data_IF_458963874584
#
_entry.id   IF_458963874584
#
_cell.length_a   1.000
_cell.length_b   1.000
_cell.length_c   1.000
_cell.angle_alpha   90.00
_cell.angle_beta   90.00
_cell.angle_gamma   90.00
#
_symmetry.space_group_name_H-M   'P 1'
#
loop_
_entity.id
_entity.type
_entity.pdbx_description
1 polymer ?
#
# COMPACT_ATOMS: atom_id res chain seq x y z
N UNK A 1 -61.59 -19.29 -15.26
CA UNK A 1 -60.56 -19.69 -16.23
C UNK A 1 -59.75 -19.72 -15.24
N UNK A 2 -58.52 -20.74 -14.91
CA UNK A 2 -57.73 -20.75 -14.29
C UNK A 2 -55.93 -21.20 -14.49
N UNK A 3 -55.41 -20.42 -14.20
CA UNK A 3 -54.27 -21.22 -14.29
C UNK A 3 -53.30 -19.85 -13.71
N UNK A 4 -52.73 -20.15 -12.37
CA UNK A 4 -50.66 -20.71 -12.48
C UNK A 4 -50.18 -18.78 -12.40
N UNK A 5 -49.16 -18.54 -11.24
CA UNK A 5 -49.26 -19.78 -9.75
C UNK A 5 -47.64 -19.63 -10.39
N UNK A 6 -46.79 -18.79 -10.16
CA UNK A 6 -45.71 -18.47 -10.43
C UNK A 6 -45.05 -18.27 -9.22
N UNK A 7 -44.45 -19.28 -8.07
CA UNK A 7 -43.59 -18.99 -7.25
C UNK A 7 -42.18 -18.46 -7.77
N UNK A 8 -41.84 -17.32 -7.88
CA UNK A 8 -40.61 -17.10 -7.32
C UNK A 8 -39.92 -17.38 -6.18
N UNK A 9 -38.63 -18.16 -6.40
CA UNK A 9 -37.69 -18.20 -5.29
C UNK A 9 -36.81 -17.64 -5.26
N UNK A 10 -36.92 -16.80 -3.87
CA UNK A 10 -36.27 -16.25 -3.33
C UNK A 10 -34.95 -16.81 -3.04
N UNK A 11 -34.42 -17.04 -3.64
CA UNK A 11 -32.64 -17.86 -3.09
C UNK A 11 -32.14 -17.02 -2.42
N UNK A 12 -32.18 -17.03 -0.73
CA UNK A 12 -31.94 -16.34 0.37
C UNK A 12 -30.25 -17.24 0.56
N UNK A 13 -29.45 -15.86 -0.08
CA UNK A 13 -27.95 -16.34 -0.36
C UNK A 13 -27.80 -15.70 1.11
N UNK A 14 -27.33 -16.83 2.39
CA UNK A 14 -26.70 -17.01 3.39
C UNK A 14 -25.37 -16.87 3.31
N UNK A 15 -25.03 -15.18 3.17
CA UNK A 15 -23.73 -14.88 3.58
C UNK A 15 -23.17 -15.13 4.82
N UNK A 16 -22.76 -16.14 4.93
CA UNK A 16 -21.59 -16.56 6.53
C UNK A 16 -20.75 -14.86 6.58
N UNK A 17 -21.25 -13.40 7.04
CA UNK A 17 -20.19 -13.37 7.82
C UNK A 17 -19.50 -13.75 8.45
N UNK A 18 -18.48 -14.46 8.64
CA UNK A 18 -17.60 -15.03 8.92
C UNK A 18 -16.25 -14.81 8.41
N UNK A 19 -15.99 -13.63 8.71
CA UNK A 19 -14.34 -13.33 9.08
C UNK A 19 -14.21 -12.11 10.65
N UNK A 20 -14.53 -12.55 11.23
CA UNK A 20 -14.30 -12.13 12.47
C UNK A 20 -12.98 -10.73 12.24
N UNK A 21 -12.72 -9.75 11.97
CA UNK A 21 -11.51 -9.46 12.33
C UNK A 21 -10.53 -9.46 13.27
N UNK A 22 -9.69 -10.35 12.78
CA UNK A 22 -8.11 -10.56 13.71
C UNK A 22 -7.64 -8.98 13.32
N UNK A 23 -7.92 -8.35 14.43
CA UNK A 23 -6.78 -7.35 15.15
C UNK A 23 -5.59 -7.94 15.01
N UNK A 24 -4.83 -7.49 13.54
CA UNK A 24 -3.44 -7.27 13.72
C UNK A 24 -2.94 -6.78 14.46
N UNK A 25 -2.66 -6.76 15.69
CA UNK A 25 -1.76 -7.08 16.84
C UNK A 25 -0.50 -6.44 16.08
N UNK A 26 -0.16 -4.93 16.41
CA UNK A 26 0.98 -4.33 15.89
C UNK A 26 2.47 -4.54 16.82
N UNK A 27 2.07 -5.79 17.38
CA UNK A 27 2.83 -5.58 18.50
C UNK A 27 2.91 -7.58 18.54
N UNK A 28 3.34 -8.03 17.27
CA UNK A 28 3.83 -9.64 16.99
C UNK A 28 4.86 -9.23 15.83
N UNK A 29 6.12 -8.86 16.27
CA UNK A 29 7.55 -9.55 15.73
C UNK A 29 8.28 -10.25 16.89
N UNK A 30 7.60 -11.05 17.56
CA UNK A 30 7.41 -12.43 18.45
C UNK A 30 8.45 -13.46 17.27
N UNK A 31 9.59 -13.74 17.75
CA UNK A 31 10.38 -14.68 17.31
C UNK A 31 9.63 -16.22 17.23
N UNK A 32 9.36 -17.04 16.13
CA UNK A 32 8.70 -18.04 15.57
C UNK A 32 9.23 -18.84 16.00
N UNK A 33 9.05 -20.05 17.27
CA UNK A 33 9.80 -20.86 17.60
C UNK A 33 8.86 -21.92 16.89
N UNK A 34 9.59 -22.88 16.63
CA UNK A 34 9.52 -24.60 16.39
C UNK A 34 7.99 -24.52 15.68
N UNK A 35 8.02 -25.19 14.74
CA UNK A 35 7.19 -26.84 14.54
C UNK A 35 8.04 -27.56 13.67
N UNK A 36 8.67 -28.30 13.99
CA UNK A 36 9.53 -29.46 13.57
C UNK A 36 8.56 -30.39 12.84
N UNK A 37 8.67 -30.31 12.04
CA UNK A 37 8.01 -31.47 10.63
C UNK A 37 9.34 -32.12 10.47
N UNK A 38 9.54 -33.30 11.08
CA UNK A 38 10.39 -34.72 10.50
C UNK A 38 10.03 -34.71 9.33
N UNK A 39 11.25 -35.30 8.08
CA UNK A 39 11.31 -35.31 7.40
C UNK A 39 12.78 -35.97 7.09
N UNK A 40 13.24 -37.64 7.37
CA UNK A 40 14.47 -38.47 7.13
C UNK A 40 14.60 -38.24 5.34
N UNK A 41 15.12 -37.70 4.65
CA UNK A 41 16.41 -38.59 3.66
C UNK A 41 17.47 -37.98 3.46
N UNK A 42 18.43 -38.92 3.21
CA UNK A 42 19.85 -38.55 3.37
C UNK A 42 20.92 -37.79 1.66
N UNK A 43 21.58 -37.31 2.12
CA UNK A 43 22.98 -37.44 1.21
C UNK A 43 23.76 -36.03 1.74
N UNK A 44 24.79 -37.21 1.95
CA UNK A 44 26.07 -36.15 2.13
C UNK A 44 26.78 -35.40 1.17
N UNK A 45 27.87 -34.55 0.82
CA UNK A 45 29.23 -34.31 1.16
C UNK A 45 29.11 -32.62 1.17
N UNK A 46 30.66 -32.45 2.40
CA UNK A 46 31.32 -31.42 2.20
C UNK A 46 31.65 -30.21 1.96
N UNK A 47 31.78 -29.19 3.01
CA UNK A 47 33.46 -28.53 2.56
C UNK A 47 33.22 -26.93 2.99
N UNK A 48 33.57 -26.96 4.08
CA UNK A 48 34.56 -25.12 3.82
C UNK A 48 34.14 -24.08 4.97
N UNK A 49 33.96 -23.97 6.50
CA UNK A 49 35.03 -23.54 7.17
C UNK A 49 34.94 -21.88 7.13
N UNK A 50 34.23 -21.47 8.18
CA UNK A 50 35.37 -20.32 9.00
C UNK A 50 35.28 -19.10 8.53
N UNK A 51 34.76 -17.72 8.97
CA UNK A 51 35.15 -17.16 10.16
C UNK A 51 34.66 -16.11 10.46
N UNK A 52 35.16 -15.63 11.89
CA UNK A 52 34.14 -14.84 12.62
C UNK A 52 34.26 -12.90 12.00
N UNK A 53 33.13 -12.29 12.70
CA UNK A 53 33.18 -10.80 12.46
C UNK A 53 32.45 -10.47 13.33
N UNK A 54 32.53 -10.01 14.59
CA UNK A 54 31.67 -9.74 15.95
C UNK A 54 31.39 -7.81 15.77
N UNK A 55 30.64 -7.03 15.85
CA UNK A 55 30.47 -5.61 16.22
C UNK A 55 28.96 -5.28 15.97
N UNK A 56 28.81 -5.08 17.86
CA UNK A 56 28.74 -3.12 18.39
C UNK A 56 27.28 -2.98 18.23
N UNK A 57 26.87 -3.08 19.22
CA UNK A 57 25.69 -2.06 19.79
C UNK A 57 25.84 -0.89 19.62
N UNK A 58 24.80 -0.04 19.15
CA UNK A 58 24.79 1.31 19.89
C UNK A 58 23.13 2.01 19.32
N UNK A 59 22.77 1.99 20.82
CA UNK A 59 21.49 2.57 20.92
C UNK A 59 21.48 4.13 20.78
N UNK A 60 21.28 4.85 20.18
CA UNK A 60 21.05 6.14 20.43
C UNK A 60 19.52 6.84 20.43
N UNK A 61 19.12 7.03 21.60
CA UNK A 61 17.97 7.88 22.21
C UNK A 61 18.44 8.89 21.81
N UNK A 62 17.36 9.72 20.71
CA UNK A 62 17.19 11.19 20.51
C UNK A 62 16.13 11.65 20.97
N UNK A 63 15.69 12.45 22.27
CA UNK A 63 14.39 13.29 22.41
C UNK A 63 14.61 14.14 22.05
N UNK A 64 13.17 14.89 21.83
CA UNK A 64 13.30 16.34 22.24
C UNK A 64 13.16 17.46 21.10
N UNK A 65 11.62 18.11 21.00
CA UNK A 65 11.38 19.54 21.18
C UNK A 65 11.15 20.20 19.89
N UNK A 66 10.08 20.97 19.51
CA UNK A 66 9.51 22.07 19.39
C UNK A 66 10.33 22.82 18.39
N UNK A 67 9.35 23.29 17.10
CA UNK A 67 10.20 24.55 16.29
C UNK A 67 9.46 25.44 15.61
N UNK A 68 9.24 26.28 15.35
CA UNK A 68 8.15 26.94 14.84
C UNK A 68 8.93 27.26 13.37
N UNK A 69 7.36 27.69 12.47
CA UNK A 69 7.80 28.40 11.54
C UNK A 69 8.74 29.48 10.96
N UNK A 70 9.55 29.26 10.08
CA UNK A 70 10.02 30.92 9.22
C UNK A 70 10.19 30.53 8.12
N UNK A 71 9.42 31.10 6.71
CA UNK A 71 9.36 31.12 5.41
C UNK A 71 11.33 31.67 5.06
N UNK A 72 11.74 31.08 4.27
CA UNK A 72 12.53 31.98 3.13
C UNK A 72 12.89 31.61 1.87
N UNK A 73 11.89 31.81 0.95
CA UNK A 73 12.35 31.62 -0.65
C UNK A 73 13.80 32.17 -0.98
N UNK A 74 14.19 31.44 -2.07
CA UNK A 74 15.21 32.09 -3.52
C UNK A 74 15.55 31.24 -4.29
N UNK A 75 14.53 32.12 -5.55
CA UNK A 75 14.54 31.83 -6.47
C UNK A 75 16.06 31.69 -7.93
N UNK A 76 16.40 30.60 -8.14
CA UNK A 76 16.85 31.21 -9.66
C UNK A 76 16.45 29.86 -10.89
N UNK A 77 16.65 30.97 -11.73
CA UNK A 77 15.51 30.17 -12.92
C UNK A 77 16.42 29.59 -13.89
N UNK A 78 15.87 28.35 -14.09
CA UNK A 78 15.87 27.53 -15.48
C UNK A 78 15.63 26.52 -16.19
N UNK A 79 15.00 26.44 -17.87
CA UNK A 79 13.85 26.03 -17.66
C UNK A 79 13.80 24.67 -18.39
N UNK A 80 12.98 23.81 -17.54
CA UNK A 80 12.21 22.05 -17.90
C UNK A 80 10.70 22.83 -17.10
N UNK A 81 9.88 22.13 -17.20
CA UNK A 81 8.52 23.03 -16.15
C UNK A 81 8.35 22.23 -15.13
N UNK A 82 9.15 22.12 -14.28
CA UNK A 82 9.10 21.88 -12.97
C UNK A 82 8.31 23.00 -12.48
N UNK A 83 6.90 22.73 -11.78
CA UNK A 83 5.76 23.18 -11.59
C UNK A 83 6.49 23.08 -9.87
N UNK A 84 6.57 24.68 -9.62
CA UNK A 84 6.94 25.20 -8.00
C UNK A 84 6.36 24.25 -6.92
N UNK A 85 7.01 23.65 -6.17
CA UNK A 85 6.01 22.77 -5.32
C UNK A 85 5.22 23.99 -4.50
N UNK A 86 3.93 23.42 -4.52
CA UNK A 86 3.37 24.00 -3.76
C UNK A 86 3.40 24.56 -2.16
N UNK A 87 2.85 25.75 -2.15
CA UNK A 87 3.88 25.19 -0.22
C UNK A 87 2.54 24.81 0.71
N UNK A 88 3.22 23.58 1.24
CA UNK A 88 2.38 22.96 2.46
C UNK A 88 0.88 23.36 2.72
N UNK A 89 -0.21 23.23 1.79
CA UNK A 89 -1.47 23.83 2.44
C UNK A 89 -1.59 23.33 3.84
N UNK A 90 -1.87 24.14 5.09
CA UNK A 90 -2.11 23.95 6.47
C UNK A 90 -3.50 22.43 5.91
N UNK A 91 -2.66 21.56 6.81
CA UNK A 91 -3.71 19.78 6.82
C UNK A 91 -3.24 19.00 6.19
N UNK A 92 -2.44 19.36 4.86
CA UNK A 92 -1.83 18.10 4.12
C UNK A 92 -0.48 16.80 5.05
N UNK A 93 -0.70 16.03 4.98
CA UNK A 93 0.32 15.50 6.14
C UNK A 93 1.68 15.14 4.91
N UNK A 94 2.90 15.04 5.51
CA UNK A 94 4.15 14.98 4.82
C UNK A 94 3.68 13.63 4.47
N UNK A 95 3.38 12.63 3.99
CA UNK A 95 3.10 11.56 3.23
C UNK A 95 2.31 11.67 1.59
N UNK A 96 1.65 13.00 1.29
CA UNK A 96 1.03 13.28 0.94
C UNK A 96 1.94 13.97 -0.56
N UNK A 97 3.10 13.16 -0.78
CA UNK A 97 4.01 13.99 -1.48
C UNK A 97 3.44 15.02 -2.83
N UNK A 98 2.37 14.56 -3.46
CA UNK A 98 1.46 15.21 -4.71
C UNK A 98 0.94 16.67 -3.68
N UNK A 99 0.94 16.29 -2.71
CA UNK A 99 -0.25 17.49 -1.83
C UNK A 99 -1.84 17.28 -1.44
N UNK A 100 -2.01 17.93 -1.25
CA UNK A 100 -3.66 17.92 -0.69
C UNK A 100 -4.87 18.31 -1.48
N UNK A 101 -5.60 17.94 -2.40
CA UNK A 101 -6.79 18.53 -3.30
C UNK A 101 -7.79 17.84 -3.02
N UNK A 102 -9.03 19.21 -2.47
CA UNK A 102 -10.00 18.45 -2.42
C UNK A 102 -10.02 17.95 -1.11
N UNK A 103 -9.19 17.56 -0.25
CA UNK A 103 -9.10 17.11 1.31
C UNK A 103 -8.76 15.57 0.76
N UNK A 104 -8.23 15.32 0.29
CA UNK A 104 -7.39 14.14 -0.63
C UNK A 104 -6.31 14.07 -0.89
N UNK A 105 -5.65 12.89 -0.38
CA UNK A 105 -4.39 13.30 -0.28
C UNK A 105 -3.31 12.21 -1.31
N UNK A 106 -2.80 13.27 -2.18
CA UNK A 106 -2.13 12.61 -3.43
C UNK A 106 -0.43 12.57 -3.10
N UNK A 107 -0.20 11.06 -3.43
CA UNK A 107 1.13 10.34 -3.62
C UNK A 107 1.41 10.30 -5.19
N UNK A 108 2.14 11.26 -5.63
CA UNK A 108 3.22 10.91 -6.68
C UNK A 108 4.34 10.20 -6.99
N UNK A 109 4.43 9.54 -7.38
CA UNK A 109 5.34 8.58 -7.21
C UNK A 109 6.08 8.73 -8.97
N UNK A 110 7.47 9.13 -8.99
CA UNK A 110 7.83 9.25 -10.81
C UNK A 110 9.35 8.89 -10.36
N UNK A 111 9.59 8.53 -11.55
CA UNK A 111 10.97 8.22 -11.90
C UNK A 111 11.64 6.47 -10.45
N UNK A 112 10.69 5.95 -10.28
CA UNK A 112 11.15 5.27 -9.20
C UNK A 112 11.79 5.32 -8.20
N UNK A 113 11.04 6.58 -7.74
CA UNK A 113 10.81 6.78 -5.89
C UNK A 113 9.62 6.03 -4.88
N UNK A 114 9.16 5.13 -5.74
CA UNK A 114 8.28 4.74 -4.58
C UNK A 114 8.22 2.68 -4.64
N UNK A 115 9.48 2.51 -5.50
CA UNK A 115 9.96 0.95 -6.06
C UNK A 115 9.95 0.43 -4.68
N UNK A 116 9.37 -0.94 -4.34
CA UNK A 116 9.55 -1.64 -3.00
C UNK A 116 9.51 -0.79 -1.92
N UNK A 117 8.90 0.26 -1.74
CA UNK A 117 8.57 0.87 -0.50
C UNK A 117 6.96 1.00 -0.02
N UNK A 118 6.94 0.69 1.51
CA UNK A 118 5.35 1.09 1.60
C UNK A 118 5.29 2.16 2.26
N UNK A 119 4.08 2.33 2.00
CA UNK A 119 3.23 3.70 2.41
C UNK A 119 1.91 3.32 2.80
N UNK A 120 1.59 3.99 3.72
CA UNK A 120 0.32 4.21 4.74
C UNK A 120 -0.37 5.50 4.35
N UNK A 121 -1.64 5.16 4.10
CA UNK A 121 -2.58 6.35 3.53
C UNK A 121 -2.74 7.13 4.92
N UNK A 122 -3.17 8.31 5.34
CA UNK A 122 -3.24 8.84 6.59
C UNK A 122 -5.06 8.64 7.11
N UNK A 123 -4.94 8.32 8.18
CA UNK A 123 -6.23 8.23 8.75
C UNK A 123 -7.16 9.49 8.49
N UNK A 124 -8.42 9.72 7.85
CA UNK A 124 -9.43 10.41 8.13
C UNK A 124 -9.30 10.71 6.61
N UNK A 125 -8.51 10.56 5.88
CA UNK A 125 -8.69 11.23 4.67
C UNK A 125 -8.77 10.11 3.37
N UNK A 126 -9.19 9.97 2.13
CA UNK A 126 -9.16 9.27 0.92
C UNK A 126 -7.69 9.79 0.45
N UNK A 127 -7.20 8.34 -0.25
CA UNK A 127 -5.85 8.77 -0.59
C UNK A 127 -5.59 8.07 -2.40
N UNK A 128 -4.83 9.42 -2.85
CA UNK A 128 -4.67 8.77 -4.78
C UNK A 128 -3.61 8.69 -4.72
N UNK A 129 -2.87 7.28 -4.78
CA UNK A 129 -1.83 6.88 -4.97
C UNK A 129 -1.31 6.93 -6.67
N UNK A 130 -0.75 7.80 -7.56
CA UNK A 130 -0.46 8.00 -8.85
C UNK A 130 1.12 7.21 -9.33
N UNK A 131 0.89 6.43 -10.51
CA UNK A 131 2.37 5.60 -10.34
C UNK A 131 2.72 5.73 -11.64
N UNK A 132 3.60 6.66 -12.17
CA UNK A 132 4.24 6.64 -13.23
C UNK A 132 5.66 6.05 -13.63
N UNK A 133 5.82 5.46 -14.80
CA UNK A 133 7.51 5.57 -15.20
C UNK A 133 7.91 4.33 -14.24
N UNK A 134 7.53 2.72 -14.06
CA UNK A 134 8.11 2.12 -13.15
C UNK A 134 8.00 2.21 -11.39
N UNK A 135 7.34 3.17 -11.30
CA UNK A 135 7.47 3.93 -10.24
C UNK A 135 7.19 3.02 -8.63
N UNK A 136 5.91 2.15 -8.81
CA UNK A 136 5.68 1.30 -7.78
C UNK A 136 5.91 -0.02 -7.78
N UNK A 137 7.13 -0.52 -8.43
CA UNK A 137 7.49 -1.86 -8.81
C UNK A 137 7.81 -2.46 -7.43
N UNK A 138 6.71 -3.60 -7.18
CA UNK A 138 6.82 -4.14 -5.74
C UNK A 138 6.60 -2.92 -4.48
N UNK A 139 5.62 -1.85 -4.88
CA UNK A 139 5.38 -0.90 -3.41
C UNK A 139 3.95 -1.87 -2.49
N UNK A 140 4.34 -1.73 -1.49
CA UNK A 140 3.34 -1.59 -0.49
C UNK A 140 2.38 -0.85 -0.24
N UNK A 141 0.69 -0.67 -0.89
CA UNK A 141 -0.08 0.75 -0.10
C UNK A 141 -1.24 0.18 0.86
N UNK A 142 -0.84 0.71 1.75
CA UNK A 142 -2.04 0.14 2.98
C UNK A 142 -2.97 1.42 2.80
N UNK A 143 -4.27 0.65 2.85
CA UNK A 143 -5.25 1.69 2.64
C UNK A 143 -6.25 1.57 4.34
N UNK A 144 -6.43 3.55 5.14
CA UNK A 144 -7.19 2.81 5.71
C UNK A 144 -8.72 2.53 5.71
N UNK A 145 -8.91 2.01 6.93
CA UNK A 145 -10.22 1.02 6.95
C UNK A 145 -11.57 2.00 6.82
N UNK A 146 -11.35 3.33 7.17
CA UNK A 146 -12.52 4.57 7.24
C UNK A 146 -12.76 5.15 5.45
N UNK A 147 -11.55 5.26 4.92
CA UNK A 147 -11.25 6.40 3.69
C UNK A 147 -11.19 5.13 2.61
N UNK A 148 -11.86 5.45 1.12
CA UNK A 148 -11.70 5.00 -0.21
C UNK A 148 -10.18 5.39 -0.70
N UNK A 149 -9.32 4.26 -1.55
CA UNK A 149 -8.33 4.57 -1.56
C UNK A 149 -7.70 4.42 -3.61
N UNK A 150 -7.69 5.14 -4.17
CA UNK A 150 -7.52 5.09 -5.59
C UNK A 150 -5.92 4.83 -5.73
N UNK A 151 -5.93 3.87 -6.66
CA UNK A 151 -4.68 3.72 -7.50
C UNK A 151 -4.52 3.95 -8.45
N UNK A 152 -3.93 4.66 -9.37
CA UNK A 152 -3.78 4.91 -11.20
C UNK A 152 -2.34 4.42 -11.12
N UNK A 153 -2.10 3.84 -11.91
CA UNK A 153 -1.16 2.94 -12.96
C UNK A 153 -0.97 3.37 -14.70
N UNK A 154 0.62 4.12 -14.32
CA UNK A 154 0.42 3.83 -16.38
C UNK A 154 1.60 3.26 -16.65
N UNK A 155 1.59 2.32 -17.61
CA UNK A 155 2.82 1.41 -18.07
C UNK A 155 2.82 0.33 -16.87
N UNK A 156 4.01 -0.06 -17.19
CA UNK A 156 4.61 -1.10 -15.83
C UNK A 156 4.66 -0.60 -14.13
N UNK A 157 4.41 0.61 -14.28
CA UNK A 157 4.78 1.25 -12.85
C UNK A 157 4.22 0.78 -11.83
N UNK A 158 2.94 -0.56 -11.72
CA UNK A 158 2.89 -1.22 -10.59
C UNK A 158 2.75 -2.82 -10.71
N UNK A 159 4.02 -3.48 -11.40
CA UNK A 159 4.38 -4.16 -11.07
C UNK A 159 4.80 -4.83 -9.73
N UNK A 160 3.53 -5.98 -9.68
CA UNK A 160 4.11 -6.36 -8.14
C UNK A 160 3.66 -5.73 -7.24
N UNK A 161 2.81 -4.47 -7.26
CA UNK A 161 2.29 -3.47 -6.31
C UNK A 161 1.44 -4.46 -5.35
N UNK A 162 1.53 -4.11 -4.20
CA UNK A 162 0.31 -4.83 -3.38
C UNK A 162 -0.59 -3.61 -2.68
N UNK A 163 -1.61 -3.43 -2.83
CA UNK A 163 -2.87 -3.03 -2.39
C UNK A 163 -3.65 -3.89 -0.85
N UNK A 164 -3.46 -3.49 0.24
CA UNK A 164 -4.11 -4.02 1.35
C UNK A 164 -5.31 -3.06 1.13
N UNK A 165 -6.54 -3.51 1.02
CA UNK A 165 -7.87 -2.33 1.82
C UNK A 165 -8.47 -2.73 3.15
N UNK A 166 -8.99 -1.77 3.38
CA UNK A 166 -9.84 -1.87 4.86
C UNK A 166 -11.42 -2.18 4.50
N UNK A 167 -11.86 -1.24 5.21
CA UNK A 167 -13.33 -1.66 4.98
C UNK A 167 -14.10 -0.97 4.11
N UNK A 168 -13.29 0.22 3.62
CA UNK A 168 -13.90 1.18 2.31
C UNK A 168 -13.61 0.52 0.76
N UNK A 169 -14.01 1.16 0.16
CA UNK A 169 -13.68 0.92 -1.52
C UNK A 169 -12.84 0.90 -1.72
N UNK A 170 -11.84 0.04 -2.38
CA UNK A 170 -9.95 0.31 -3.42
C UNK A 170 -10.57 0.07 -4.40
N UNK A 171 -9.81 1.05 -5.43
CA UNK A 171 -10.46 1.03 -6.55
C UNK A 171 -8.81 1.24 -7.05
N UNK A 172 -8.54 0.50 -8.23
CA UNK A 172 -7.08 0.21 -8.92
C UNK A 172 -7.26 0.65 -10.45
N UNK A 173 -6.74 1.71 -11.39
CA UNK A 173 -6.79 1.77 -12.67
C UNK A 173 -5.19 1.27 -13.02
N UNK A 174 -5.35 0.50 -14.04
CA UNK A 174 -4.16 0.73 -14.63
C UNK A 174 -4.55 0.74 -16.30
N UNK A 175 -3.34 1.35 -16.80
CA UNK A 175 -3.87 2.06 -18.38
C UNK A 175 -3.22 0.72 -19.35
N UNK A 176 -4.00 0.23 -20.51
CA UNK A 176 -3.85 -0.97 -21.17
C UNK A 176 -2.78 -1.05 -21.20
N UNK A 177 -2.34 -2.54 -20.61
CA UNK A 177 -1.06 -2.81 -21.00
C UNK A 177 -0.12 -2.43 -19.75
N UNK A 178 -0.66 -2.54 -19.10
CA UNK A 178 0.06 -1.82 -17.52
C UNK A 178 -0.14 -3.42 -16.30
N UNK A 179 0.97 -3.26 -15.13
CA UNK A 179 0.90 -3.90 -14.55
C UNK A 179 1.01 -5.45 -14.23
N UNK A 180 1.55 -6.20 -14.67
CA UNK A 180 1.71 -7.41 -14.87
C UNK A 180 2.08 -7.82 -13.23
N UNK A 181 0.70 -8.55 -12.82
CA UNK A 181 1.55 -9.11 -11.54
C UNK A 181 0.88 -8.06 -10.26
N UNK A 182 0.46 -6.98 -10.31
CA UNK A 182 -0.36 -6.28 -9.28
C UNK A 182 -1.46 -6.94 -8.76
N UNK A 183 -1.24 -7.12 -7.68
CA UNK A 183 -2.37 -8.03 -6.48
C UNK A 183 -2.74 -7.16 -5.46
N UNK A 184 -4.01 -6.78 -5.56
CA UNK A 184 -4.84 -6.20 -5.10
C UNK A 184 -5.47 -7.22 -3.57
N UNK A 185 -5.09 -7.10 -2.57
CA UNK A 185 -5.82 -7.94 -1.48
C UNK A 185 -6.97 -6.53 -0.73
N UNK A 186 -8.38 -7.22 -0.65
CA UNK A 186 -9.02 -6.56 -0.91
C UNK A 186 -9.49 -6.79 0.96
N UNK A 187 -8.57 -7.35 1.54
CA UNK A 187 -8.90 -7.85 2.69
C UNK A 187 -10.60 -7.55 3.55
N UNK A 188 -10.91 -6.73 4.38
CA UNK A 188 -12.51 -6.44 4.59
C UNK A 188 -13.43 -6.03 3.79
N UNK A 189 -13.00 -5.80 2.52
CA UNK A 189 -13.74 -4.63 1.51
C UNK A 189 -14.58 -5.20 0.29
N UNK A 190 -16.00 -5.12 0.65
CA UNK A 190 -17.20 -5.65 0.28
C UNK A 190 -16.83 -5.21 -1.19
N UNK A 191 -15.96 -4.35 -1.76
CA UNK A 191 -16.39 -3.26 -2.89
C UNK A 191 -14.78 -2.94 -3.75
N UNK A 192 -14.35 -3.88 -3.81
CA UNK A 192 -13.29 -3.83 -4.60
C UNK A 192 -12.80 -4.15 -5.86
N UNK A 193 -12.19 -2.79 -6.97
CA UNK A 193 -12.49 -3.15 -8.28
C UNK A 193 -11.30 -2.52 -8.62
N UNK A 194 -10.64 -3.79 -9.64
CA UNK A 194 -9.39 -3.68 -10.25
C UNK A 194 -9.43 -3.37 -11.79
N UNK A 195 -9.56 -2.50 -12.56
CA UNK A 195 -9.54 -2.34 -13.74
C UNK A 195 -8.58 -1.99 -14.92
N UNK A 196 -8.23 -3.02 -15.86
CA UNK A 196 -7.02 -3.31 -17.09
C UNK A 196 -6.12 -3.73 -15.81
N UNK A 197 -5.43 -3.77 -15.08
CA UNK A 197 -4.44 -4.83 -15.24
C UNK A 197 -4.31 -5.94 -14.96
N UNK A 198 -3.96 -6.77 -15.86
CA UNK A 198 -3.91 -7.70 -16.47
C UNK A 198 -2.20 -8.23 -16.55
#
# INVERSE_FOLDING_TARGET
>A
MTRLGGVLALAALVVTAGSACAWWDLDDYAAGSGAEADSEDEKEEDGGKREDGGGSSSTSSTSSSGGSSTSSSTSSSGGGSCKKPLPPLPGCPPACSGGCDDGVCHILCGGGSCNGSAFACPFGKPCALTCEDDSCNGAKLQCPAEQPCTVTCSGDSCTGLTMNCGLQECKATCSSGSGTGATVSCGASCSCSVSSCR
#
